data_IF_789825083548
#
_entry.id   IF_789825083548
#
_cell.length_a   1.000
_cell.length_b   1.000
_cell.length_c   1.000
_cell.angle_alpha   90.00
_cell.angle_beta   90.00
_cell.angle_gamma   90.00
#
_symmetry.space_group_name_H-M   'P 1'
#
loop_
_entity.id
_entity.type
_entity.pdbx_description
1 polymer ?
#
# COMPACT_ATOMS: atom_id res chain seq x y z
N UNK A 1 20.45 2.83 -0.26
CA UNK A 1 20.48 1.28 0.09
C UNK A 1 19.94 0.60 -1.47
N UNK A 2 20.56 -0.48 -2.01
CA UNK A 2 20.60 -0.97 -2.92
C UNK A 2 19.16 -2.04 -2.81
N UNK A 3 18.43 -2.92 -3.53
CA UNK A 3 17.82 -3.72 -3.39
C UNK A 3 18.01 -4.91 -2.63
N UNK A 4 17.35 -5.81 -1.68
CA UNK A 4 17.93 -6.77 -0.95
C UNK A 4 16.19 -7.21 -0.49
N UNK A 5 16.32 -8.73 -1.01
CA UNK A 5 14.82 -9.22 -0.90
C UNK A 5 15.28 -10.07 0.51
N UNK A 6 16.16 -10.31 1.40
CA UNK A 6 16.07 -10.71 2.93
C UNK A 6 15.68 -9.12 3.83
N UNK A 7 16.27 -8.07 3.42
CA UNK A 7 15.68 -7.10 4.36
C UNK A 7 14.46 -6.60 3.48
N UNK A 8 13.67 -6.86 2.79
CA UNK A 8 12.36 -6.99 2.16
C UNK A 8 11.38 -7.80 2.82
N UNK A 9 11.67 -9.37 3.23
CA UNK A 9 11.41 -9.93 3.76
C UNK A 9 11.12 -9.41 5.34
N UNK A 10 12.19 -9.48 5.84
CA UNK A 10 12.45 -8.83 7.44
C UNK A 10 11.62 -7.45 7.53
N UNK A 11 11.04 -6.63 6.70
CA UNK A 11 10.20 -5.51 6.87
C UNK A 11 9.10 -5.95 6.62
N UNK A 12 8.53 -6.87 5.39
CA UNK A 12 7.07 -7.10 5.93
C UNK A 12 6.40 -7.91 6.68
N UNK A 13 7.62 -8.72 7.37
CA UNK A 13 7.73 -9.87 8.76
C UNK A 13 7.65 -8.62 9.76
N UNK A 14 8.11 -7.97 9.67
CA UNK A 14 7.88 -7.09 11.27
C UNK A 14 7.41 -5.76 11.24
N UNK A 15 7.01 -5.35 10.34
CA UNK A 15 5.82 -4.56 10.12
C UNK A 15 4.50 -4.99 10.55
N UNK A 16 4.22 -6.57 9.97
CA UNK A 16 2.62 -7.74 10.39
C UNK A 16 2.97 -7.42 11.62
N UNK A 17 3.98 -8.41 12.18
CA UNK A 17 3.79 -9.24 13.70
C UNK A 17 4.32 -8.35 14.92
N UNK A 18 4.79 -7.44 14.65
CA UNK A 18 5.41 -6.51 15.85
C UNK A 18 5.83 -5.16 15.24
N UNK A 19 4.28 -4.40 14.70
CA UNK A 19 4.31 -3.03 14.32
C UNK A 19 4.73 -2.21 15.09
N UNK A 20 4.51 -1.94 16.66
CA UNK A 20 4.87 -0.99 17.35
C UNK A 20 6.49 -0.86 17.25
N UNK A 21 7.13 -2.17 17.52
CA UNK A 21 8.84 -2.47 17.70
C UNK A 21 9.06 -1.73 16.25
N UNK A 22 8.57 -1.96 15.11
CA UNK A 22 8.72 -1.34 13.76
C UNK A 22 8.85 -0.18 13.47
N UNK A 23 7.90 0.24 14.24
CA UNK A 23 7.58 1.94 13.93
C UNK A 23 8.98 2.80 14.42
N UNK A 24 9.37 2.31 15.83
CA UNK A 24 10.27 2.67 16.48
C UNK A 24 11.30 2.71 15.41
N UNK A 25 11.83 1.61 15.46
CA UNK A 25 13.26 1.25 14.32
C UNK A 25 12.96 1.96 13.11
N UNK A 26 11.86 2.47 12.74
CA UNK A 26 11.54 3.21 11.32
C UNK A 26 11.79 4.38 11.45
N UNK A 27 11.23 5.25 12.78
CA UNK A 27 11.81 6.29 13.65
C UNK A 27 13.26 6.72 13.70
N UNK A 28 14.01 6.04 13.57
CA UNK A 28 15.42 6.03 13.96
C UNK A 28 16.28 6.00 12.34
N UNK A 29 15.80 5.05 11.61
CA UNK A 29 16.10 5.17 10.34
C UNK A 29 16.15 6.20 9.03
N UNK A 30 17.25 6.41 8.98
CA UNK A 30 17.40 7.39 7.80
C UNK A 30 16.47 7.07 6.57
N UNK A 31 15.66 7.89 5.75
CA UNK A 31 14.69 7.77 4.93
C UNK A 31 15.60 7.63 3.35
N UNK A 32 15.03 6.74 2.64
CA UNK A 32 14.80 6.12 1.36
C UNK A 32 14.20 7.10 0.23
N UNK A 33 14.25 8.05 -0.78
CA UNK A 33 13.47 8.27 -1.77
C UNK A 33 13.20 6.88 -2.52
N UNK A 34 13.96 6.26 -2.86
CA UNK A 34 13.54 4.65 -3.19
C UNK A 34 12.63 3.74 -2.26
N UNK A 35 12.08 3.94 -1.39
CA UNK A 35 11.24 3.28 -0.77
C UNK A 35 10.16 2.61 -1.69
N UNK A 36 9.79 3.49 -2.70
CA UNK A 36 9.07 2.60 -3.78
C UNK A 36 9.43 1.78 -4.64
N UNK A 37 10.35 1.78 -5.05
CA UNK A 37 11.48 0.98 -5.96
C UNK A 37 11.77 -0.33 -4.87
N UNK A 38 12.09 0.01 -3.43
CA UNK A 38 13.05 -1.08 -3.05
C UNK A 38 11.84 -2.36 -2.41
N UNK A 39 10.69 -1.58 -1.90
CA UNK A 39 9.81 -2.05 -0.96
C UNK A 39 8.54 -2.30 -1.69
N UNK A 40 7.86 -0.97 -2.59
CA UNK A 40 6.52 -1.39 -2.50
C UNK A 40 6.33 -2.37 -4.19
N UNK A 41 7.20 -1.76 -4.66
CA UNK A 41 7.31 -2.10 -6.27
C UNK A 41 7.30 -3.63 -6.59
N UNK A 42 8.27 -4.14 -5.52
CA UNK A 42 8.90 -5.45 -5.80
C UNK A 42 7.16 -6.63 -5.63
N UNK A 43 6.83 -5.75 -4.17
CA UNK A 43 5.37 -7.18 -3.78
C UNK A 43 4.27 -6.47 -4.87
N UNK A 44 4.07 -5.30 -5.49
CA UNK A 44 3.48 -5.29 -6.41
C UNK A 44 3.11 -5.56 -7.51
N UNK A 45 4.77 -5.58 -8.43
CA UNK A 45 4.75 -6.64 -9.15
C UNK A 45 4.47 -8.34 -8.76
N UNK A 46 4.83 -8.76 -7.73
CA UNK A 46 4.46 -10.31 -7.38
C UNK A 46 2.64 -10.25 -7.60
N UNK A 47 2.49 -9.16 -7.11
CA UNK A 47 0.60 -9.17 -6.82
C UNK A 47 0.62 -9.03 -8.24
N UNK A 48 1.02 -8.16 -9.46
CA UNK A 48 0.62 -8.58 -11.01
C UNK A 48 0.75 -10.03 -11.89
N UNK A 49 1.68 -10.62 -11.38
CA UNK A 49 2.22 -11.66 -11.57
C UNK A 49 1.17 -12.80 -10.66
N UNK A 50 0.47 -12.69 -9.63
CA UNK A 50 -0.47 -13.51 -9.02
C UNK A 50 -1.71 -13.37 -10.09
N UNK A 51 -1.83 -11.98 -10.13
CA UNK A 51 -3.50 -11.69 -10.74
C UNK A 51 -3.28 -12.27 -12.37
N UNK A 52 -2.17 -11.88 -12.88
CA UNK A 52 -1.38 -13.03 -14.60
C UNK A 52 -2.21 -14.25 -14.17
N UNK A 53 -1.56 -14.80 -13.29
CA UNK A 53 -1.59 -16.66 -12.82
C UNK A 53 -3.11 -16.72 -13.04
N UNK A 54 -3.93 -15.88 -12.27
CA UNK A 54 -4.85 -16.49 -11.55
C UNK A 54 -6.15 -16.08 -12.58
N UNK A 55 -5.27 -15.46 -13.25
CA UNK A 55 -6.60 -14.81 -14.78
C UNK A 55 -6.32 -16.09 -16.18
N UNK A 56 -5.32 -15.93 -15.89
CA UNK A 56 -4.59 -16.80 -17.12
C UNK A 56 -5.47 -18.77 -16.99
N UNK A 57 -5.22 -19.15 -15.94
CA UNK A 57 -6.06 -20.52 -15.82
C UNK A 57 -7.48 -20.67 -15.38
N UNK A 58 -7.87 -19.10 -14.72
CA UNK A 58 -9.52 -19.17 -15.32
C UNK A 58 -10.05 -19.24 -16.45
N UNK A 59 -9.37 -18.69 -17.52
CA UNK A 59 -10.14 -18.73 -18.76
C UNK A 59 -10.08 -19.91 -19.61
N UNK A 60 -10.69 -20.47 -20.39
CA UNK A 60 -10.61 -21.38 -21.26
C UNK A 60 -10.66 -21.09 -22.72
N UNK A 61 -10.08 -19.55 -22.62
CA UNK A 61 -9.90 -19.21 -24.09
C UNK A 61 -8.16 -18.64 -23.76
N UNK A 62 -6.88 -19.20 -24.48
CA UNK A 62 -5.67 -18.88 -24.10
C UNK A 62 -5.18 -17.75 -25.06
N UNK A 63 -6.33 -16.71 -24.79
CA UNK A 63 -6.08 -15.37 -24.96
C UNK A 63 -5.08 -14.21 -23.96
N UNK A 64 -3.85 -14.23 -23.81
CA UNK A 64 -3.03 -13.37 -23.40
C UNK A 64 -3.17 -11.84 -22.95
N UNK A 65 -3.98 -11.07 -23.85
CA UNK A 65 -4.17 -10.05 -23.49
C UNK A 65 -4.99 -9.56 -22.26
N UNK A 66 -6.24 -10.22 -21.85
CA UNK A 66 -6.97 -9.63 -20.86
C UNK A 66 -6.03 -10.32 -19.48
N UNK A 67 -5.61 -11.19 -19.23
CA UNK A 67 -4.56 -11.42 -17.98
C UNK A 67 -3.63 -10.59 -17.98
N UNK A 68 -3.08 -9.83 -19.51
CA UNK A 68 -2.00 -9.29 -19.15
C UNK A 68 -2.41 -7.76 -18.65
N UNK A 69 -3.17 -7.10 -19.44
CA UNK A 69 -4.03 -5.90 -19.38
C UNK A 69 -4.59 -5.80 -17.32
N UNK A 70 -5.21 -6.94 -17.23
CA UNK A 70 -5.25 -7.09 -15.58
C UNK A 70 -3.98 -6.97 -14.71
N UNK A 71 -3.31 -7.57 -14.72
CA UNK A 71 -1.70 -7.54 -14.35
C UNK A 71 -1.00 -6.13 -14.09
N UNK A 72 -0.97 -5.16 -15.60
CA UNK A 72 -0.80 -4.41 -15.52
C UNK A 72 -1.75 -2.87 -14.75
N UNK A 73 -3.19 -3.30 -14.99
CA UNK A 73 -4.01 -2.68 -14.32
C UNK A 73 -3.46 -2.65 -12.65
N UNK A 74 -2.96 -3.88 -11.64
CA UNK A 74 -2.72 -4.28 -10.70
C UNK A 74 -1.73 -3.13 -10.25
N UNK A 75 -0.74 -3.78 -11.14
CA UNK A 75 0.40 -2.51 -10.68
C UNK A 75 0.43 -1.27 -10.67
N UNK A 76 -0.24 -0.98 -11.73
CA UNK A 76 -1.06 0.82 -11.52
C UNK A 76 -1.50 1.25 -10.56
N UNK A 77 -2.46 0.61 -9.99
CA UNK A 77 -3.25 0.78 -8.81
C UNK A 77 -2.45 0.65 -7.74
N UNK A 78 -1.48 0.27 -7.42
CA UNK A 78 -0.93 0.25 -6.37
C UNK A 78 0.12 1.07 -6.03
N UNK A 79 1.10 1.69 -7.43
CA UNK A 79 1.83 2.41 -7.58
C UNK A 79 1.27 4.34 -7.57
N UNK A 80 -0.08 4.17 -8.33
CA UNK A 80 -0.96 5.51 -8.27
C UNK A 80 -1.53 6.13 -6.50
N UNK A 81 -2.07 4.91 -6.21
CA UNK A 81 -2.15 4.90 -4.73
C UNK A 81 -1.16 5.00 -3.62
N UNK A 82 0.21 4.78 -4.05
CA UNK A 82 1.12 5.44 -3.30
C UNK A 82 1.11 6.62 -3.98
N UNK A 83 1.39 6.88 -4.26
CA UNK A 83 1.87 8.40 -4.75
C UNK A 83 0.83 9.29 -4.06
N UNK A 84 -0.18 9.06 -4.55
CA UNK A 84 -1.48 10.22 -4.77
C UNK A 84 -1.30 9.98 -3.14
N UNK A 85 -1.92 8.68 -2.30
CA UNK A 85 -1.64 8.77 -0.64
C UNK A 85 -0.53 9.49 0.39
N UNK A 86 0.67 9.38 0.07
CA UNK A 86 1.80 10.49 0.15
C UNK A 86 1.75 11.30 -0.07
N UNK A 87 0.93 12.15 -1.36
CA UNK A 87 0.85 13.88 -1.25
C UNK A 87 -0.17 14.59 -0.64
N UNK A 88 -1.55 12.90 -0.04
CA UNK A 88 -2.38 13.64 0.57
C UNK A 88 -1.66 13.77 2.45
N UNK A 89 -1.34 12.62 2.70
CA UNK A 89 -0.62 12.03 4.13
C UNK A 89 -0.04 13.85 4.38
N UNK A 90 1.04 13.41 3.55
CA UNK A 90 1.68 14.73 4.08
C UNK A 90 0.79 16.27 3.87
N UNK A 91 0.20 16.55 3.27
CA UNK A 91 -0.49 17.69 2.76
C UNK A 91 -1.74 17.67 4.27
N UNK A 92 -2.22 17.45 4.32
CA UNK A 92 -3.21 16.59 5.81
C UNK A 92 -2.35 16.85 6.78
N UNK A 93 -0.51 17.42 7.16
CA UNK A 93 -0.01 16.97 8.43
C UNK A 93 0.09 18.52 8.93
N UNK A 94 0.10 19.21 7.81
CA UNK A 94 0.34 20.77 8.43
C UNK A 94 -1.10 21.31 8.45
N UNK A 95 -2.53 20.47 7.99
CA UNK A 95 -3.82 21.41 8.16
C UNK A 95 -4.33 20.79 9.43
N UNK A 96 -3.05 19.79 10.19
CA UNK A 96 -3.57 19.76 11.63
C UNK A 96 -2.20 19.41 12.23
N UNK A 97 -1.42 20.57 12.25
CA UNK A 97 -0.30 21.30 12.87
C UNK A 97 0.72 20.81 12.97
N UNK A 98 1.17 19.83 12.00
CA UNK A 98 2.48 18.71 12.48
C UNK A 98 3.01 19.00 11.25
N UNK A 99 4.27 19.26 11.16
CA UNK A 99 5.31 19.67 10.45
C UNK A 99 5.24 19.10 9.18
N UNK A 100 5.29 19.05 8.09
CA UNK A 100 5.29 18.78 6.51
C UNK A 100 6.82 18.05 6.79
N UNK A 101 6.56 16.82 6.84
CA UNK A 101 7.85 15.55 6.28
C UNK A 101 7.22 14.93 5.10
N UNK A 102 7.71 14.53 4.16
CA UNK A 102 7.46 13.89 2.85
C UNK A 102 8.54 12.63 2.90
N UNK A 103 8.97 12.26 3.89
CA UNK A 103 9.81 11.31 4.62
C UNK A 103 9.00 10.16 5.13
N UNK A 104 8.39 10.92 6.01
CA UNK A 104 7.40 9.73 7.26
C UNK A 104 6.32 9.88 6.38
N UNK A 105 5.72 10.84 5.82
CA UNK A 105 4.78 10.13 4.98
C UNK A 105 4.82 9.00 4.20
N UNK A 106 5.83 9.34 3.30
CA UNK A 106 6.44 8.10 2.42
C UNK A 106 6.80 6.75 3.07
N UNK A 107 7.46 6.37 4.32
CA UNK A 107 7.41 5.35 5.19
C UNK A 107 5.87 5.07 5.75
N UNK A 108 5.48 6.30 6.23
CA UNK A 108 3.45 5.36 6.82
C UNK A 108 3.03 5.06 5.79
N UNK A 109 2.81 5.65 4.42
CA UNK A 109 2.14 5.29 3.92
C UNK A 109 2.62 3.66 3.21
N UNK A 110 3.52 3.55 2.59
CA UNK A 110 4.80 2.74 2.13
C UNK A 110 3.69 0.82 3.12
N UNK A 111 4.85 1.58 4.17
CA UNK A 111 4.34 0.51 4.97
C UNK A 111 3.27 -0.28 5.72
N UNK A 112 2.56 0.69 6.01
CA UNK A 112 0.63 0.34 5.84
C UNK A 112 0.19 -0.50 4.92
N UNK A 113 0.14 0.30 3.92
CA UNK A 113 0.21 -0.62 2.76
C UNK A 113 0.51 -2.16 2.23
N UNK A 114 1.13 -2.89 3.10
CA UNK A 114 1.99 -3.95 3.45
C UNK A 114 0.43 -5.04 3.29
N UNK A 115 -0.43 -5.05 3.82
CA UNK A 115 -1.10 -5.77 4.12
C UNK A 115 -2.33 -6.04 3.08
N UNK A 116 -2.56 -4.86 2.31
CA UNK A 116 -2.86 -4.80 0.85
C UNK A 116 -2.42 -5.43 0.00
N UNK A 117 -1.33 -5.06 0.13
CA UNK A 117 -0.38 -5.55 -0.87
C UNK A 117 -0.42 -7.21 -0.89
N UNK A 118 -0.28 -7.48 0.37
CA UNK A 118 -0.13 -9.16 -0.05
C UNK A 118 -0.96 -10.05 0.01
N UNK A 119 -2.21 -9.13 0.41
CA UNK A 119 -3.40 -9.60 0.28
C UNK A 119 -3.76 -10.05 -1.26
N UNK A 120 -3.67 -8.75 -2.14
CA UNK A 120 -3.71 -8.93 -3.70
C UNK A 120 -2.98 -9.56 -4.23
N UNK A 121 -1.38 -10.10 -3.91
CA UNK A 121 -1.06 -11.63 -3.93
C UNK A 121 -1.78 -12.90 -4.05
N UNK A 122 -2.37 -12.74 -2.81
CA UNK A 122 -3.62 -14.08 -2.51
C UNK A 122 -4.63 -14.22 -3.46
N UNK A 123 -5.26 -13.40 -3.28
CA UNK A 123 -6.29 -12.74 -4.29
C UNK A 123 -6.49 -12.88 -5.64
N UNK A 124 -5.29 -12.21 -6.22
CA UNK A 124 -4.58 -12.67 -7.51
C UNK A 124 -4.82 -13.67 -7.73
N UNK A 125 -3.88 -14.86 -7.33
CA UNK A 125 -3.59 -16.11 -7.51
C UNK A 125 -4.70 -16.73 -7.66
N UNK A 126 -5.41 -16.92 -6.54
CA UNK A 126 -6.87 -17.71 -5.71
C UNK A 126 -8.13 -16.55 -5.69
N UNK A 127 -8.65 -15.96 -7.35
CA UNK A 127 -10.19 -15.02 -7.16
C UNK A 127 -11.00 -15.13 -5.99
N UNK A 128 -11.50 -16.81 -6.10
CA UNK A 128 -12.40 -16.93 -5.39
C UNK A 128 -11.94 -17.44 -3.87
N UNK A 129 -10.43 -16.61 -3.55
CA UNK A 129 -10.52 -16.52 -1.71
C UNK A 129 -10.46 -14.81 -1.49
N UNK A 130 -11.59 -14.53 -2.46
CA UNK A 130 -12.35 -12.63 -2.10
C UNK A 130 -12.55 -12.37 -0.45
N UNK A 131 -12.92 -13.09 0.32
CA UNK A 131 -13.02 -12.83 1.64
C UNK A 131 -11.84 -12.92 2.28
N UNK A 132 -10.31 -13.21 2.05
CA UNK A 132 -9.30 -12.88 2.55
C UNK A 132 -8.99 -11.30 2.50
N UNK A 133 -9.44 -10.89 1.72
CA UNK A 133 -9.59 -9.32 1.20
C UNK A 133 -9.80 -8.41 2.25
N UNK A 134 -10.50 -8.84 3.58
CA UNK A 134 -10.90 -8.47 4.99
C UNK A 134 -9.24 -8.35 5.69
N UNK A 135 -8.39 -9.19 5.38
CA UNK A 135 -7.21 -8.69 6.18
C UNK A 135 -6.90 -7.43 5.56
N UNK A 136 -6.59 -7.07 4.59
CA UNK A 136 -6.43 -5.69 4.05
C UNK A 136 -6.60 -4.36 4.70
N UNK A 137 -7.92 -4.96 5.83
CA UNK A 137 -7.92 -3.80 6.80
C UNK A 137 -7.06 -3.41 7.73
N UNK A 138 -6.01 -4.44 7.81
CA UNK A 138 -4.84 -4.34 8.88
C UNK A 138 -4.08 -3.30 8.56
N UNK A 139 -4.20 -2.55 7.63
CA UNK A 139 -3.41 -1.27 6.53
C UNK A 139 -3.72 -0.40 7.36
N UNK A 140 -4.85 0.25 8.01
CA UNK A 140 -5.58 0.87 8.69
C UNK A 140 -4.92 1.11 10.13
N UNK A 141 -4.79 -0.01 10.77
CA UNK A 141 -4.55 -0.08 12.16
C UNK A 141 -2.99 -0.02 12.06
N UNK A 142 -2.24 -0.37 11.03
CA UNK A 142 -0.66 -0.20 10.55
C UNK A 142 -0.19 1.18 10.65
N UNK A 143 -1.45 2.19 9.71
CA UNK A 143 -1.55 3.61 9.85
C UNK A 143 -1.61 4.14 10.79
N UNK A 144 -2.48 3.94 12.02
CA UNK A 144 -2.84 4.21 12.79
C UNK A 144 -1.76 4.45 14.09
N UNK A 145 -1.55 2.93 13.99
CA UNK A 145 -0.15 2.94 15.11
C UNK A 145 1.40 3.66 14.46
N UNK A 146 1.47 3.93 13.42
CA UNK A 146 2.85 4.47 12.20
C UNK A 146 3.10 5.97 12.28
N UNK A 147 1.58 6.48 12.42
CA UNK A 147 0.89 7.99 12.67
C UNK A 147 1.15 8.42 14.28
N UNK A 148 0.86 7.54 14.99
CA UNK A 148 0.89 7.50 16.56
C UNK A 148 2.98 7.69 17.17
N UNK A 149 3.55 7.13 16.25
CA UNK A 149 4.91 6.77 16.56
C UNK A 149 5.67 7.84 15.58
N UNK A 150 5.33 7.73 14.60
CA UNK A 150 6.67 8.83 13.76
C UNK A 150 6.12 10.44 13.82
N UNK A 151 5.07 10.63 13.96
CA UNK A 151 4.11 12.09 13.89
C UNK A 151 4.11 12.61 15.27
N UNK A 152 4.33 14.03 15.52
CA UNK A 152 4.08 14.76 16.45
C UNK A 152 2.98 15.75 16.32
N UNK A 153 1.83 16.00 16.55
CA UNK A 153 0.46 16.87 16.51
C UNK A 153 0.29 17.77 18.09
N UNK A 154 0.32 19.05 17.94
CA UNK A 154 -0.34 20.21 18.57
C UNK A 154 -1.61 19.36 19.68
N UNK A 155 -1.77 19.45 20.66
CA UNK A 155 -2.58 18.49 21.43
C UNK A 155 -4.52 18.48 21.22
N UNK A 156 -5.15 17.29 20.87
CA UNK A 156 -6.29 16.94 20.32
C UNK A 156 -6.32 16.42 19.10
N UNK A 157 -5.36 16.84 17.97
CA UNK A 157 -4.97 16.89 16.35
C UNK A 157 -4.91 15.19 15.89
N UNK A 158 -4.15 14.82 16.63
CA UNK A 158 -3.19 13.32 16.17
C UNK A 158 -4.72 12.40 15.60
N UNK A 159 -5.55 12.16 16.71
CA UNK A 159 -6.70 10.96 16.33
C UNK A 159 -7.76 11.66 15.00
N UNK A 160 -7.91 13.14 14.83
CA UNK A 160 -8.74 13.63 13.98
C UNK A 160 -7.88 13.44 12.46
N UNK A 161 -6.60 13.91 12.35
CA UNK A 161 -5.65 14.33 11.50
C UNK A 161 -5.32 11.94 10.50
N UNK A 162 -5.37 11.15 11.46
CA UNK A 162 -5.38 9.76 11.29
C UNK A 162 -6.79 9.55 10.41
N UNK A 163 -7.83 9.30 11.20
CA UNK A 163 -9.09 9.14 11.02
C UNK A 163 -9.29 10.18 9.77
N UNK A 164 -9.40 11.16 9.42
CA UNK A 164 -9.32 11.79 8.02
C UNK A 164 -8.51 11.14 6.98
N UNK A 165 -7.15 10.67 7.83
CA UNK A 165 -6.35 10.42 6.37
C UNK A 165 -6.18 8.76 5.99
N UNK A 166 -6.83 8.36 6.88
CA UNK A 166 -7.30 6.47 6.61
C UNK A 166 -8.51 6.68 5.54
N UNK A 167 -9.59 7.73 5.96
CA UNK A 167 -10.94 7.72 5.00
C UNK A 167 -10.50 8.56 3.80
N UNK A 168 -9.46 9.29 3.43
CA UNK A 168 -8.97 9.59 2.40
C UNK A 168 -8.41 8.97 1.54
N UNK A 169 -7.58 8.25 2.26
CA UNK A 169 -6.70 7.24 1.19
C UNK A 169 -7.72 6.15 0.72
N UNK A 170 -8.47 5.47 1.69
CA UNK A 170 -9.84 4.62 1.37
C UNK A 170 -10.34 4.95 0.29
N UNK A 171 -10.55 6.02 -0.30
CA UNK A 171 -11.52 6.53 -1.10
C UNK A 171 -10.41 7.15 -2.37
N UNK A 172 -9.17 7.31 -2.51
CA UNK A 172 -8.43 7.39 -3.11
C UNK A 172 -8.68 5.83 -3.59
N UNK A 173 -7.86 4.91 -2.80
CA UNK A 173 -8.12 3.41 -3.22
C UNK A 173 -9.59 2.83 -4.14
N UNK A 174 -10.27 3.89 -3.21
CA UNK A 174 -11.66 2.80 -4.61
C UNK A 174 -12.00 3.29 -5.44
N UNK A 175 -11.65 4.79 -5.47
CA UNK A 175 -11.71 5.75 -6.71
C UNK A 175 -10.78 4.97 -8.17
N UNK A 176 -9.37 4.76 -7.75
CA UNK A 176 -8.87 4.29 -8.46
C UNK A 176 -9.21 3.18 -8.93
N UNK A 177 -9.22 2.09 -7.85
CA UNK A 177 -10.02 0.98 -8.46
C UNK A 177 -11.13 0.43 -9.37
N UNK A 178 -12.07 1.29 -8.88
CA UNK A 178 -13.11 1.57 -10.14
C UNK A 178 -12.81 2.29 -11.63
N UNK A 179 -11.89 3.24 -11.75
CA UNK A 179 -11.64 4.17 -12.52
C UNK A 179 -10.44 3.02 -13.53
N UNK A 180 -9.77 2.59 -12.89
CA UNK A 180 -8.61 1.38 -13.46
C UNK A 180 -9.55 0.27 -13.91
N UNK A 181 -10.26 -0.31 -13.13
CA UNK A 181 -11.35 -0.94 -13.69
C UNK A 181 -12.18 -1.28 -15.27
N UNK A 182 -12.95 0.23 -15.27
CA UNK A 182 -13.60 0.83 -16.14
C UNK A 182 -12.37 1.12 -17.49
N UNK A 183 -11.56 1.84 -17.66
CA UNK A 183 -10.08 2.07 -18.38
C UNK A 183 -9.83 0.76 -18.92
N UNK A 184 -9.88 -0.65 -18.42
CA UNK A 184 -9.17 -1.75 -18.77
C UNK A 184 -10.75 -2.61 -19.55
N UNK A 185 -11.54 -2.64 -19.22
CA UNK A 185 -12.75 -2.34 -20.10
C UNK A 185 -13.15 -2.13 -21.42
N UNK A 186 -12.72 -1.28 -21.55
CA UNK A 186 -12.72 -0.27 -23.23
C UNK A 186 -11.98 -0.95 -24.09
N UNK A 187 -10.53 -1.67 -23.69
CA UNK A 187 -9.88 -2.33 -24.18
C UNK A 187 -10.03 -3.76 -24.45
#
# INVERSE_FOLDING_TARGET
MEFSFSKLMSDVKLVLVNPNGFWVEQKETADSKRLWLTYLLPIALAGAVAVFIGEFFKRTDFFIQFPLLKAAREVSLFVLQYFISVFFTKELMKTFGAEKNIELARKLVVYSMTPMLLVSVITGLFPFLYVVDIFGIYSFYLFWIGAKELLTFPENKEHSYIILTIVVNFFIFSFLSVFLSKVLLIF
#
